data_IF_701887706082
#
_entry.id   IF_701887706082
#
_cell.length_a   1.000
_cell.length_b   1.000
_cell.length_c   1.000
_cell.angle_alpha   90.00
_cell.angle_beta   90.00
_cell.angle_gamma   90.00
#
_symmetry.space_group_name_H-M   'P 1'
#
loop_
_entity.id
_entity.type
_entity.pdbx_description
1 polymer ?
#
# COMPACT_ATOMS: atom_id res chain seq x y z
N UNK A 1 40.18 -53.64 37.54
CA UNK A 1 38.46 -53.24 36.97
C UNK A 1 38.25 -52.18 37.66
N UNK A 2 38.75 -50.60 36.60
CA UNK A 2 38.40 -49.55 37.03
C UNK A 2 39.65 -48.15 36.55
N UNK A 3 39.64 -48.04 34.87
CA UNK A 3 40.13 -46.93 34.13
C UNK A 3 39.70 -46.71 32.94
N UNK A 4 38.28 -46.74 33.12
CA UNK A 4 37.98 -46.93 31.37
C UNK A 4 36.09 -46.37 31.26
N UNK A 5 36.11 -45.16 32.06
CA UNK A 5 34.47 -44.07 32.00
C UNK A 5 34.90 -43.19 31.92
N UNK A 6 35.42 -41.88 31.72
CA UNK A 6 36.29 -40.77 31.70
C UNK A 6 36.48 -39.78 30.41
N UNK A 7 36.67 -40.89 29.64
CA UNK A 7 37.63 -40.06 28.10
C UNK A 7 35.93 -39.99 27.30
N UNK A 8 35.18 -40.29 27.69
CA UNK A 8 34.09 -40.75 26.86
C UNK A 8 32.58 -39.66 26.72
N UNK A 9 32.62 -38.37 27.97
CA UNK A 9 31.57 -37.84 28.30
C UNK A 9 31.88 -36.16 27.31
N UNK A 10 33.26 -35.80 27.53
CA UNK A 10 34.00 -34.59 27.40
C UNK A 10 33.67 -34.61 25.41
N UNK A 11 33.90 -35.61 24.60
CA UNK A 11 33.92 -35.14 23.59
C UNK A 11 32.05 -35.29 22.85
N UNK A 12 31.30 -35.74 23.32
CA UNK A 12 29.97 -36.08 23.26
C UNK A 12 29.44 -34.16 23.10
N UNK A 13 29.63 -33.47 23.94
CA UNK A 13 29.51 -31.92 24.20
C UNK A 13 29.89 -31.41 23.16
N UNK A 14 31.34 -31.65 22.68
CA UNK A 14 31.97 -30.41 21.66
C UNK A 14 31.54 -31.17 20.83
N UNK A 15 30.99 -32.33 20.50
CA UNK A 15 30.36 -32.65 18.89
C UNK A 15 28.92 -32.07 19.21
N UNK A 16 28.30 -31.90 20.01
CA UNK A 16 26.91 -31.45 19.40
C UNK A 16 26.73 -29.89 19.52
N UNK A 17 27.55 -29.01 20.47
CA UNK A 17 27.82 -27.83 20.08
C UNK A 17 28.95 -27.59 18.46
N UNK A 18 28.97 -29.05 18.11
CA UNK A 18 29.84 -28.09 16.54
C UNK A 18 28.59 -28.99 15.39
N UNK A 19 27.73 -29.72 16.06
CA UNK A 19 26.75 -29.78 14.82
C UNK A 19 25.37 -29.18 15.23
N UNK A 20 25.30 -28.57 15.91
CA UNK A 20 24.35 -27.35 16.65
C UNK A 20 24.90 -26.39 15.31
N UNK A 21 26.06 -25.87 15.53
CA UNK A 21 26.61 -24.68 15.14
C UNK A 21 26.94 -24.70 13.59
N UNK A 22 26.98 -26.39 12.84
CA UNK A 22 27.08 -26.46 11.71
C UNK A 22 25.73 -27.00 11.51
N UNK A 23 24.47 -26.99 11.61
CA UNK A 23 23.11 -26.86 11.42
C UNK A 23 22.55 -25.46 11.57
N UNK A 24 23.02 -24.64 12.21
CA UNK A 24 22.67 -23.04 12.47
C UNK A 24 23.75 -22.65 11.17
N UNK A 25 24.88 -23.07 10.54
CA UNK A 25 25.62 -22.99 9.41
C UNK A 25 24.27 -22.99 8.17
N UNK A 26 24.28 -24.45 8.52
CA UNK A 26 23.86 -25.01 7.04
C UNK A 26 22.56 -24.40 6.86
N UNK A 27 21.85 -24.03 8.02
CA UNK A 27 20.06 -23.49 7.82
C UNK A 27 20.45 -21.98 7.18
N UNK A 28 21.51 -21.54 7.75
CA UNK A 28 22.08 -20.04 7.24
C UNK A 28 22.44 -20.22 5.75
N UNK A 29 22.88 -21.04 5.43
CA UNK A 29 23.20 -20.78 3.94
C UNK A 29 22.03 -21.36 3.41
N UNK A 30 21.03 -22.05 3.88
CA UNK A 30 19.85 -23.12 3.20
C UNK A 30 19.07 -21.34 3.05
N UNK A 31 18.85 -20.46 4.16
CA UNK A 31 18.22 -19.42 3.83
C UNK A 31 18.72 -18.42 3.59
N UNK A 32 20.07 -18.39 3.35
CA UNK A 32 20.57 -17.40 2.03
C UNK A 32 20.54 -18.05 1.01
N UNK A 33 20.86 -19.54 0.34
CA UNK A 33 20.12 -19.70 -1.04
C UNK A 33 18.83 -19.64 -1.21
N UNK A 34 18.09 -19.52 -0.27
CA UNK A 34 16.24 -18.98 -0.39
C UNK A 34 16.12 -17.21 -0.40
N UNK A 35 17.46 -16.87 -0.01
CA UNK A 35 17.62 -15.14 -0.34
C UNK A 35 18.56 -15.50 -1.39
N UNK A 36 19.16 -16.19 -2.35
CA UNK A 36 19.05 -16.16 -3.72
C UNK A 36 18.20 -16.39 -4.78
N UNK A 37 16.89 -16.72 -4.60
CA UNK A 37 15.42 -16.07 -4.61
C UNK A 37 14.92 -15.33 -4.22
N UNK A 38 15.65 -14.51 -3.62
CA UNK A 38 15.95 -13.00 -3.15
C UNK A 38 16.83 -12.27 -3.90
N UNK A 39 17.08 -12.47 -4.65
CA UNK A 39 18.51 -12.04 -5.43
C UNK A 39 17.92 -10.58 -6.19
N UNK A 40 16.51 -10.28 -6.38
CA UNK A 40 16.12 -9.24 -7.58
C UNK A 40 15.29 -8.29 -5.91
N UNK A 41 15.84 -8.14 -5.07
CA UNK A 41 14.59 -7.71 -4.26
C UNK A 41 15.93 -7.08 -2.78
N UNK A 42 17.07 -6.71 -3.02
CA UNK A 42 17.81 -5.98 -1.89
C UNK A 42 17.65 -4.45 -2.39
N UNK A 43 16.21 -4.21 -2.27
CA UNK A 43 15.33 -2.75 -1.73
C UNK A 43 15.20 -1.93 -0.08
N UNK A 44 15.95 -1.68 0.49
CA UNK A 44 15.28 -0.63 1.57
C UNK A 44 13.92 -0.36 1.25
N UNK A 45 13.27 -0.90 2.19
CA UNK A 45 11.87 -1.08 2.09
C UNK A 45 11.03 0.29 1.71
N UNK A 46 10.43 0.07 0.51
CA UNK A 46 9.84 1.28 0.01
C UNK A 46 8.15 1.73 1.02
N UNK A 47 7.41 2.22 0.58
CA UNK A 47 6.73 2.52 1.53
C UNK A 47 5.19 1.97 1.49
N UNK A 48 5.04 1.49 -0.02
CA UNK A 48 3.89 0.29 -0.14
C UNK A 48 4.44 -0.88 0.36
N UNK A 49 6.10 -1.49 0.03
CA UNK A 49 6.59 -2.74 0.19
C UNK A 49 6.09 -3.85 -0.84
N UNK A 50 6.00 -3.15 -2.01
CA UNK A 50 5.88 -3.78 -3.53
C UNK A 50 6.82 -3.54 -4.27
N UNK A 51 7.80 -3.71 -4.20
CA UNK A 51 9.50 -3.57 -5.13
C UNK A 51 9.22 -2.43 -6.14
N UNK A 52 7.99 -3.23 -7.16
CA UNK A 52 8.26 -3.12 -8.77
C UNK A 52 7.14 -1.39 -8.05
N UNK A 53 6.47 -1.30 -7.49
CA UNK A 53 5.76 -0.28 -7.81
C UNK A 53 7.01 1.00 -7.10
N UNK A 54 7.09 0.77 -5.86
CA UNK A 54 8.36 1.62 -4.98
C UNK A 54 9.54 2.03 -5.42
N UNK A 55 9.89 1.33 -6.49
CA UNK A 55 11.15 1.42 -7.63
C UNK A 55 10.47 3.24 -8.39
N UNK A 56 8.92 2.87 -9.04
CA UNK A 56 8.57 3.92 -9.29
C UNK A 56 7.95 5.07 -8.31
N UNK A 57 8.00 5.20 -7.53
CA UNK A 57 7.06 6.39 -6.77
C UNK A 57 8.83 7.01 -6.11
N UNK A 58 9.96 6.03 -5.63
CA UNK A 58 11.26 6.43 -5.16
C UNK A 58 11.67 8.25 -5.80
N UNK A 59 11.58 8.19 -7.14
CA UNK A 59 12.37 9.62 -7.45
C UNK A 59 11.31 10.36 -7.25
N UNK A 60 9.63 10.36 -7.44
CA UNK A 60 8.19 11.41 -7.24
C UNK A 60 9.10 12.27 -5.76
N UNK A 61 8.99 10.74 -4.24
CA UNK A 61 9.14 11.23 -3.31
C UNK A 61 10.41 11.55 -3.06
N UNK A 62 11.28 11.43 -3.92
CA UNK A 62 12.50 12.65 -3.13
C UNK A 62 12.18 13.87 -3.50
N UNK A 63 11.75 13.80 -5.44
CA UNK A 63 11.48 15.76 -5.33
C UNK A 63 10.52 16.56 -4.56
N UNK A 64 9.36 15.54 -4.25
CA UNK A 64 8.55 16.21 -3.09
C UNK A 64 9.21 16.65 -1.89
N UNK A 65 10.29 15.84 -1.34
CA UNK A 65 10.80 16.05 -0.09
C UNK A 65 11.60 17.32 -0.19
N UNK A 66 12.71 17.36 -1.17
CA UNK A 66 13.17 18.32 -1.62
C UNK A 66 12.41 19.63 -1.80
N UNK A 67 11.26 19.95 -2.59
CA UNK A 67 10.45 20.98 -2.26
C UNK A 67 9.81 21.33 -1.47
N UNK A 68 9.69 20.43 -0.26
CA UNK A 68 8.96 20.59 0.85
C UNK A 68 10.30 21.49 1.77
N UNK A 69 11.58 21.22 1.52
CA UNK A 69 13.30 21.69 2.25
C UNK A 69 12.86 23.11 1.50
N UNK A 70 12.60 23.56 0.50
CA UNK A 70 12.55 24.53 -0.21
C UNK A 70 11.60 25.73 0.39
N UNK A 71 10.35 25.04 0.37
CA UNK A 71 8.92 25.68 1.55
C UNK A 71 9.34 26.33 3.02
N UNK A 72 9.69 25.11 3.61
CA UNK A 72 10.55 25.54 4.97
C UNK A 72 11.41 26.36 4.82
N UNK A 73 12.57 26.44 3.96
CA UNK A 73 13.63 27.66 4.28
C UNK A 73 13.11 28.82 3.44
N UNK A 74 12.14 28.72 2.73
CA UNK A 74 11.71 30.20 2.57
C UNK A 74 11.03 31.13 3.75
N UNK A 75 10.06 29.79 4.26
CA UNK A 75 9.43 30.77 5.22
C UNK A 75 10.37 30.95 6.58
N UNK A 76 11.19 30.42 6.97
CA UNK A 76 12.53 30.88 7.75
C UNK A 76 13.17 31.78 7.47
N UNK A 77 13.37 32.68 6.39
CA UNK A 77 14.33 33.91 5.89
C UNK A 77 13.30 34.77 4.75
N UNK A 78 12.49 35.80 5.09
CA UNK A 78 12.42 36.42 4.09
C UNK A 78 13.63 37.38 2.93
N UNK A 79 13.55 36.69 1.98
CA UNK A 79 14.69 37.08 1.27
C UNK A 79 16.03 37.31 1.30
N UNK A 80 16.58 36.14 0.22
CA UNK A 80 18.05 36.16 0.52
C UNK A 80 18.56 34.92 -0.76
N UNK A 81 18.99 35.10 -1.39
CA UNK A 81 19.34 34.21 -2.69
C UNK A 81 20.77 33.26 -2.38
N UNK A 82 20.52 31.93 -2.63
CA UNK A 82 21.68 31.53 -2.35
C UNK A 82 21.42 30.12 -2.98
N UNK A 83 22.72 29.76 -4.31
CA UNK A 83 22.86 28.65 -4.70
C UNK A 83 22.82 27.91 -3.94
N UNK A 84 22.08 26.52 -3.79
CA UNK A 84 22.17 25.50 -2.86
C UNK A 84 23.04 24.09 -3.72
N UNK A 85 24.04 23.49 -3.57
CA UNK A 85 24.60 22.64 -4.38
C UNK A 85 23.87 21.39 -4.27
N UNK A 86 23.59 20.27 -5.52
CA UNK A 86 22.77 19.68 -5.90
C UNK A 86 23.01 17.79 -5.53
N UNK A 87 24.25 18.26 -4.70
CA UNK A 87 24.76 16.78 -4.51
C UNK A 87 25.64 16.40 -3.46
N UNK A 88 24.51 15.41 -3.31
CA UNK A 88 24.93 14.74 -1.78
C UNK A 88 24.43 15.15 -0.15
N UNK A 89 22.74 15.56 -0.27
CA UNK A 89 21.81 15.34 0.86
C UNK A 89 21.32 13.97 1.04
N UNK A 90 21.58 12.90 1.52
CA UNK A 90 21.18 11.70 1.81
C UNK A 90 19.71 12.26 2.34
N UNK A 91 18.78 11.44 1.63
CA UNK A 91 17.00 11.49 1.98
C UNK A 91 16.77 11.16 3.45
N UNK A 92 16.54 11.68 4.12
CA UNK A 92 15.96 11.46 5.06
C UNK A 92 14.90 10.37 4.78
N UNK A 93 15.09 9.52 4.95
CA UNK A 93 14.83 7.70 4.58
C UNK A 93 13.40 7.49 5.80
N UNK A 94 13.13 8.45 6.69
CA UNK A 94 12.00 7.79 7.77
C UNK A 94 11.18 9.08 7.82
N UNK A 95 10.55 9.70 6.51
CA UNK A 95 9.33 10.43 6.35
C UNK A 95 7.89 9.94 5.76
N UNK A 96 7.25 9.53 6.25
CA UNK A 96 5.39 8.77 5.98
C UNK A 96 5.15 9.69 4.75
N UNK A 97 4.95 8.74 3.59
CA UNK A 97 4.48 9.07 2.34
C UNK A 97 2.92 8.76 2.30
N UNK A 98 2.24 10.21 1.32
CA UNK A 98 1.07 10.20 1.50
C UNK A 98 0.81 9.86 0.25
N UNK A 99 0.27 8.87 -0.72
CA UNK A 99 0.07 8.19 -1.93
C UNK A 99 -1.16 8.24 -2.32
N UNK A 100 -1.63 8.95 -2.93
CA UNK A 100 -3.24 8.75 -3.13
C UNK A 100 -3.47 8.01 -4.72
N UNK A 101 -4.28 7.23 -4.77
CA UNK A 101 -4.65 5.94 -5.99
C UNK A 101 -5.66 6.46 -6.63
N UNK A 102 -6.07 6.94 -8.00
CA UNK A 102 -6.44 7.92 -8.44
C UNK A 102 -7.11 6.81 -9.89
N UNK A 103 -8.48 6.75 -9.99
CA UNK A 103 -8.70 6.80 -11.78
C UNK A 103 -10.13 7.38 -12.14
N UNK A 104 -10.23 7.44 -13.73
CA UNK A 104 -11.28 7.97 -14.09
C UNK A 104 -12.19 7.34 -14.08
N UNK A 105 -12.90 6.29 -13.50
CA UNK A 105 -13.91 5.44 -13.61
C UNK A 105 -13.86 4.80 -12.32
N UNK A 106 -15.20 4.28 -11.59
CA UNK A 106 -15.48 3.35 -10.99
C UNK A 106 -14.85 2.07 -11.60
N UNK A 107 -14.67 0.87 -10.19
CA UNK A 107 -14.27 -0.79 -10.82
C UNK A 107 -13.12 -0.68 -11.69
N UNK A 108 -12.10 0.20 -11.48
CA UNK A 108 -10.33 0.40 -12.19
C UNK A 108 -9.37 -0.59 -11.31
N UNK A 109 -9.99 -1.05 -10.12
CA UNK A 109 -8.87 -2.01 -8.94
C UNK A 109 -8.55 -1.33 -8.14
N UNK A 110 -9.06 0.40 -7.88
CA UNK A 110 -8.54 0.31 -6.82
C UNK A 110 -8.36 -0.05 -5.76
N UNK A 111 -9.31 -0.64 -4.84
CA UNK A 111 -9.30 -1.27 -3.65
C UNK A 111 -8.50 -2.59 -3.81
N UNK A 112 -8.93 -3.02 -4.86
CA UNK A 112 -8.37 -4.51 -5.11
C UNK A 112 -6.35 -4.40 -5.03
N UNK A 113 -5.88 -2.72 -5.47
CA UNK A 113 -4.60 -2.68 -5.62
C UNK A 113 -4.43 -2.42 -3.68
N UNK A 114 -5.96 -1.92 -2.58
CA UNK A 114 -5.27 -1.48 -1.31
C UNK A 114 -5.34 -2.45 -0.81
N UNK A 115 -5.93 -4.27 -1.29
CA UNK A 115 -6.12 -5.45 -0.73
C UNK A 115 -4.86 -5.83 -0.90
N UNK A 116 -4.01 -6.22 -1.75
CA UNK A 116 -2.86 -6.38 -2.06
C UNK A 116 -1.48 -5.62 -1.22
N UNK A 117 -1.79 -3.90 -1.20
CA UNK A 117 -1.06 -3.60 -0.28
C UNK A 117 -1.23 -3.95 1.05
N UNK A 118 -2.66 -3.74 1.57
CA UNK A 118 -2.96 -4.35 2.75
C UNK A 118 -1.94 -6.11 3.10
N UNK A 119 -2.19 -6.76 2.06
CA UNK A 119 -1.63 -8.09 2.18
C UNK A 119 -0.27 -7.99 2.36
N UNK A 120 0.52 -7.45 1.67
CA UNK A 120 2.05 -7.11 1.80
C UNK A 120 2.70 -6.52 3.20
N UNK A 121 1.58 -5.51 4.19
CA UNK A 121 1.75 -5.25 5.42
C UNK A 121 1.28 -6.13 6.45
N UNK A 122 0.63 -7.01 5.98
CA UNK A 122 -0.18 -7.80 7.35
C UNK A 122 0.68 -9.05 7.30
N UNK A 123 0.94 -9.86 6.41
CA UNK A 123 2.04 -11.15 6.50
C UNK A 123 3.71 -10.75 6.80
N UNK A 124 3.89 -11.75 7.60
CA UNK A 124 5.37 -11.73 8.05
C UNK A 124 6.45 -11.97 6.79
N UNK A 125 7.54 -11.43 7.15
CA UNK A 125 8.48 -11.54 6.24
C UNK A 125 8.79 -12.88 5.85
N UNK A 126 8.36 -14.22 6.66
CA UNK A 126 8.94 -15.84 6.19
C UNK A 126 6.98 -16.44 7.03
N UNK A 127 6.99 -17.39 7.08
CA UNK A 127 6.48 -18.65 7.27
C UNK A 127 6.32 -19.82 7.14
N UNK A 128 7.01 -20.56 7.87
CA UNK A 128 7.45 -22.26 7.84
C UNK A 128 8.73 -22.61 6.91
N UNK A 129 9.56 -21.10 6.67
CA UNK A 129 10.39 -21.01 5.79
C UNK A 129 10.17 -20.50 4.58
N UNK A 130 8.70 -20.58 3.98
CA UNK A 130 8.42 -20.09 2.96
C UNK A 130 8.68 -18.30 3.18
N UNK A 131 9.59 -17.73 2.43
CA UNK A 131 9.77 -16.37 2.28
C UNK A 131 8.23 -15.74 1.72
N UNK A 132 7.47 -15.03 2.50
CA UNK A 132 6.18 -14.13 2.38
C UNK A 132 6.91 -12.57 1.61
N UNK A 133 7.50 -11.84 2.02
CA UNK A 133 7.93 -10.14 1.47
C UNK A 133 7.33 -9.93 2.31
N UNK A 134 6.52 -10.12 3.54
CA UNK A 134 5.66 -9.11 3.87
C UNK A 134 6.46 -8.19 5.33
N UNK A 135 5.84 -7.20 5.53
CA UNK A 135 6.30 -6.50 7.19
C UNK A 135 5.59 -6.87 8.30
N UNK A 136 4.76 -7.51 8.66
CA UNK A 136 4.41 -8.04 9.79
C UNK A 136 4.16 -6.92 10.90
N UNK A 137 3.15 -6.01 10.22
CA UNK A 137 2.81 -4.83 10.61
C UNK A 137 1.05 -4.44 10.92
N UNK A 138 0.73 -3.73 11.57
CA UNK A 138 -0.88 -3.47 11.76
C UNK A 138 -1.79 -2.62 10.51
N UNK A 139 -2.47 -2.76 10.30
CA UNK A 139 -3.01 -2.05 9.12
C UNK A 139 -4.49 -1.20 9.63
N UNK A 140 -4.63 0.01 9.61
CA UNK A 140 -6.29 0.63 9.45
C UNK A 140 -6.43 0.98 8.48
N UNK A 141 -7.30 0.35 7.68
CA UNK A 141 -8.33 0.74 7.00
C UNK A 141 -9.56 1.57 6.72
N UNK A 142 -9.77 2.54 6.51
CA UNK A 142 -10.97 3.20 6.98
C UNK A 142 -11.98 3.15 5.14
N UNK A 143 -12.98 2.71 5.70
CA UNK A 143 -13.90 2.12 4.09
C UNK A 143 -15.11 3.22 4.50
N UNK A 144 -15.12 4.32 3.60
CA UNK A 144 -16.26 5.51 3.93
C UNK A 144 -17.05 5.31 2.88
N UNK A 145 -17.00 4.24 1.65
CA UNK A 145 -18.17 3.86 0.99
C UNK A 145 -19.05 2.81 1.18
N UNK A 146 -18.49 1.67 2.30
CA UNK A 146 -19.31 0.35 2.75
C UNK A 146 -18.73 -0.10 1.91
N UNK A 147 -17.92 -0.63 0.75
CA UNK A 147 -17.46 -1.81 0.12
C UNK A 147 -16.29 -2.66 0.44
N UNK A 148 -15.50 -2.50 1.67
CA UNK A 148 -14.77 -3.36 1.98
C UNK A 148 -15.40 -4.72 2.13
N UNK A 149 -14.96 -5.93 1.46
CA UNK A 149 -14.96 -7.24 1.50
C UNK A 149 -13.76 -7.98 2.63
N UNK A 150 -14.18 -8.71 3.34
CA UNK A 150 -13.29 -9.20 3.90
C UNK A 150 -13.15 -10.60 3.68
N UNK A 151 -14.14 -11.41 3.32
CA UNK A 151 -13.79 -12.54 2.46
C UNK A 151 -12.82 -12.23 1.57
N UNK A 152 -13.01 -11.06 0.25
CA UNK A 152 -11.94 -11.01 -0.64
C UNK A 152 -11.42 -9.96 -0.29
N UNK A 153 -10.79 -9.87 0.89
CA UNK A 153 -9.19 -9.72 1.36
C UNK A 153 -8.47 -10.96 2.15
N UNK A 154 -9.45 -12.03 2.23
CA UNK A 154 -8.62 -12.99 2.74
C UNK A 154 -8.74 -13.60 2.15
N UNK A 155 -9.05 -14.06 0.69
CA UNK A 155 -8.86 -14.50 -0.21
C UNK A 155 -7.46 -14.35 -1.35
N UNK A 156 -7.55 -12.87 -1.43
CA UNK A 156 -5.65 -11.80 -1.83
C UNK A 156 -4.48 -12.76 -1.08
N UNK A 157 -5.10 -12.69 0.27
CA UNK A 157 -3.88 -12.81 1.32
C UNK A 157 -3.67 -14.47 1.07
N UNK A 158 -4.43 -15.34 0.91
CA UNK A 158 -4.72 -16.88 1.07
C UNK A 158 -4.42 -17.19 -0.30
N UNK A 159 -4.45 -16.71 -1.49
CA UNK A 159 -4.11 -16.73 -2.93
C UNK A 159 -2.40 -16.45 -3.02
N UNK A 160 -1.93 -15.49 -2.61
CA UNK A 160 -0.83 -14.80 -2.02
C UNK A 160 0.56 -16.06 -1.15
N UNK A 161 -0.14 -16.41 -0.49
CA UNK A 161 0.87 -17.24 0.37
C UNK A 161 0.44 -18.72 -0.24
N UNK A 162 -0.36 -19.06 -0.96
CA UNK A 162 -0.24 -20.79 -2.17
C UNK A 162 0.47 -20.18 -2.76
N UNK A 163 0.55 -18.84 -3.69
CA UNK A 163 1.63 -18.42 -4.82
C UNK A 163 3.02 -18.88 -4.31
N UNK A 164 3.55 -18.40 -2.93
CA UNK A 164 4.63 -18.28 -2.07
C UNK A 164 4.93 -19.92 -1.78
N UNK A 165 4.19 -20.63 -1.99
CA UNK A 165 4.16 -21.65 -1.30
C UNK A 165 4.62 -22.75 -2.67
N UNK A 166 3.87 -22.63 -3.71
CA UNK A 166 3.93 -23.24 -4.86
C UNK A 166 5.36 -22.95 -5.67
N UNK A 167 5.89 -21.54 -5.33
CA UNK A 167 7.34 -21.30 -5.61
C UNK A 167 8.36 -21.82 -5.08
N UNK A 168 8.08 -22.02 -3.28
CA UNK A 168 9.26 -22.65 -2.94
C UNK A 168 9.18 -24.34 -3.26
N UNK A 169 8.23 -24.56 -3.58
CA UNK A 169 8.22 -26.22 -3.66
C UNK A 169 8.64 -26.58 -5.59
N UNK A 170 8.49 -25.58 -6.28
CA UNK A 170 9.13 -25.83 -7.67
C UNK A 170 10.82 -25.55 -6.81
N UNK A 171 11.42 -24.76 -6.54
CA UNK A 171 12.46 -24.45 -6.16
C UNK A 171 13.03 -25.63 -5.45
N UNK A 172 12.42 -26.29 -4.67
CA UNK A 172 12.64 -27.50 -4.05
C UNK A 172 13.25 -28.49 -4.80
N UNK A 173 12.18 -28.77 -6.36
CA UNK A 173 12.11 -30.17 -6.83
C UNK A 173 13.28 -30.20 -8.03
N UNK A 174 13.37 -28.39 -7.93
CA UNK A 174 14.87 -28.20 -9.25
C UNK A 174 15.99 -28.51 -8.68
N UNK A 175 16.22 -28.50 -7.57
CA UNK A 175 17.35 -28.99 -6.68
C UNK A 175 17.45 -29.74 -5.88
N UNK A 176 16.46 -31.40 -6.22
CA UNK A 176 16.96 -32.62 -5.86
C UNK A 176 17.63 -33.34 -6.90
N UNK A 177 18.42 -34.37 -6.53
CA UNK A 177 19.59 -34.33 -7.47
C UNK A 177 19.06 -35.60 -8.07
N UNK A 178 19.24 -35.69 -9.71
CA UNK A 178 18.66 -36.74 -10.13
C UNK A 178 19.40 -37.68 -9.96
N UNK A 179 18.43 -39.29 -9.83
CA UNK A 179 18.81 -40.18 -9.45
C UNK A 179 20.08 -40.66 -10.32
N UNK A 180 21.19 -41.38 -10.08
CA UNK A 180 22.52 -41.65 -10.89
C UNK A 180 21.63 -43.60 -11.59
N UNK A 181 22.09 -43.12 -12.73
CA UNK A 181 21.50 -44.18 -13.60
C UNK A 181 22.31 -45.20 -13.36
N UNK A 182 22.03 -46.53 -12.78
CA UNK A 182 22.61 -47.56 -12.96
C UNK A 182 24.04 -47.53 -13.58
N UNK A 183 25.63 -47.26 -12.62
CA UNK A 183 26.83 -47.65 -12.82
C UNK A 183 26.81 -48.22 -11.43
N UNK A 184 26.65 -50.02 -11.02
CA UNK A 184 26.94 -51.17 -10.58
C UNK A 184 28.40 -50.44 -10.31
N UNK A 185 29.16 -50.22 -9.20
CA UNK A 185 30.53 -49.76 -8.24
C UNK A 185 30.04 -50.13 -6.74
N UNK A 186 30.13 -51.01 -6.50
CA UNK A 186 30.15 -51.74 -5.04
C UNK A 186 31.59 -51.78 -3.99
N UNK A 187 31.20 -50.57 -3.14
CA UNK A 187 32.64 -50.31 -2.29
C UNK A 187 32.70 -48.77 -2.19
N UNK A 188 32.67 -49.17 -0.16
CA UNK A 188 33.36 -47.62 0.75
C UNK A 188 32.12 -46.62 0.88
N UNK A 189 32.00 -46.55 1.94
CA UNK A 189 30.96 -45.69 2.88
C UNK A 189 32.19 -44.71 2.81
N UNK A 190 31.81 -43.54 1.84
CA UNK A 190 32.67 -42.53 1.76
C UNK A 190 31.54 -41.36 3.34
N UNK A 191 32.96 -40.46 3.85
CA UNK A 191 32.02 -39.55 4.67
C UNK A 191 30.85 -38.87 3.92
N UNK A 192 29.70 -39.01 4.45
CA UNK A 192 28.65 -37.92 4.19
C UNK A 192 29.19 -36.56 3.30
N UNK A 193 29.48 -36.47 2.15
CA UNK A 193 29.80 -35.14 1.82
C UNK A 193 28.55 -34.02 2.01
N UNK A 194 29.04 -32.83 2.03
CA UNK A 194 28.30 -31.62 2.17
C UNK A 194 26.76 -31.80 1.08
N UNK A 195 27.31 -31.95 0.16
CA UNK A 195 26.40 -32.46 -1.07
C UNK A 195 25.09 -33.11 -0.14
N UNK A 196 25.17 -34.34 -0.22
CA UNK A 196 24.36 -35.06 0.41
C UNK A 196 23.78 -34.58 1.67
N UNK A 197 24.60 -33.70 2.49
CA UNK A 197 23.60 -33.19 3.49
C UNK A 197 22.61 -32.09 3.30
N UNK A 198 22.77 -31.33 2.35
CA UNK A 198 22.53 -30.14 1.51
C UNK A 198 20.84 -31.23 0.89
N UNK A 199 21.21 -32.41 0.26
CA UNK A 199 19.82 -33.62 -0.84
C UNK A 199 18.78 -33.30 0.38
N UNK A 200 19.61 -34.04 1.76
CA UNK A 200 18.44 -34.68 2.78
C UNK A 200 17.62 -33.43 3.25
N UNK A 201 18.41 -31.88 3.44
CA UNK A 201 17.88 -30.90 3.79
C UNK A 201 16.51 -30.23 3.24
N UNK A 202 16.81 -30.14 1.59
CA UNK A 202 16.27 -30.10 0.97
C UNK A 202 14.60 -30.94 0.60
N UNK A 203 15.11 -32.22 0.88
CA UNK A 203 13.62 -33.31 0.67
C UNK A 203 12.92 -32.93 2.02
N UNK A 204 13.42 -33.21 3.52
CA UNK A 204 12.74 -32.43 4.39
C UNK A 204 11.84 -31.59 4.26
N UNK A 205 12.08 -30.22 3.91
CA UNK A 205 11.48 -29.15 3.78
C UNK A 205 10.30 -29.30 2.75
N UNK A 206 10.82 -30.05 1.71
CA UNK A 206 9.95 -30.31 1.08
C UNK A 206 8.60 -31.47 1.30
N UNK A 207 8.95 -32.17 2.23
CA UNK A 207 8.26 -32.83 2.90
C UNK A 207 7.33 -31.80 3.47
N UNK A 208 7.68 -31.25 4.53
CA UNK A 208 6.74 -30.01 5.29
C UNK A 208 6.00 -29.22 4.73
N UNK A 209 6.64 -28.16 3.28
CA UNK A 209 5.71 -27.83 2.40
C UNK A 209 4.42 -28.56 1.76
N UNK A 210 4.52 -29.45 0.99
CA UNK A 210 3.57 -30.70 1.49
C UNK A 210 2.18 -31.05 2.10
N UNK A 211 3.01 -30.57 3.25
CA UNK A 211 2.02 -31.06 4.52
C UNK A 211 1.10 -30.24 4.82
N UNK A 212 1.46 -28.76 4.56
CA UNK A 212 0.92 -27.91 4.64
C UNK A 212 -0.75 -27.47 3.87
N UNK A 213 -1.62 -27.77 4.42
CA UNK A 213 -2.61 -28.23 4.24
C UNK A 213 -3.51 -26.85 4.26
N UNK A 214 -4.96 -26.31 3.44
CA UNK A 214 -6.04 -25.49 3.26
C UNK A 214 -5.89 -25.05 4.32
N UNK A 215 -6.61 -25.59 5.94
CA UNK A 215 -6.58 -25.41 7.07
C UNK A 215 -5.76 -24.29 7.82
N UNK A 216 -4.08 -25.02 7.83
CA UNK A 216 -3.25 -24.44 8.24
C UNK A 216 -2.96 -22.81 7.60
N UNK A 217 -3.10 -22.99 6.02
CA UNK A 217 -3.26 -21.43 5.50
C UNK A 217 -4.30 -20.74 6.23
N UNK A 218 -5.16 -21.03 6.06
CA UNK A 218 -6.85 -20.28 6.76
C UNK A 218 -6.40 -19.86 7.74
N UNK A 219 -6.08 -20.84 8.64
CA UNK A 219 -5.30 -20.19 10.40
C UNK A 219 -4.74 -19.20 10.05
N UNK A 220 -3.73 -19.34 9.56
CA UNK A 220 -2.31 -18.45 9.39
C UNK A 220 -2.91 -16.90 8.68
N UNK A 221 -4.37 -16.93 7.29
CA UNK A 221 -4.57 -15.78 7.63
C UNK A 221 -5.82 -15.38 8.60
N UNK A 222 -6.58 -16.03 9.29
CA UNK A 222 -6.77 -15.34 10.61
C UNK A 222 -6.41 -14.88 11.21
N UNK A 223 -5.26 -15.51 11.62
CA UNK A 223 -3.67 -14.57 12.41
C UNK A 223 -3.31 -13.19 11.84
N UNK A 224 -3.37 -13.13 10.33
CA UNK A 224 -3.14 -12.01 9.62
C UNK A 224 -3.92 -10.79 10.19
N UNK A 225 -4.95 -11.41 9.58
CA UNK A 225 -6.43 -10.57 9.65
C UNK A 225 -6.49 -10.25 11.21
N UNK A 226 -6.39 -10.78 11.59
CA UNK A 226 -6.02 -10.18 13.63
C UNK A 226 -5.67 -8.45 13.39
N UNK A 227 -4.42 -8.25 12.88
CA UNK A 227 -4.16 -7.21 12.61
C UNK A 227 -4.84 -5.91 11.76
N UNK A 228 -5.60 -6.31 11.06
CA UNK A 228 -6.47 -5.52 10.47
C UNK A 228 -7.60 -4.90 11.16
N UNK A 229 -7.38 -3.22 11.02
CA UNK A 229 -8.66 -2.66 12.10
C UNK A 229 -8.87 -1.67 10.81
N UNK A 230 -10.52 -2.28 10.73
CA UNK A 230 -11.58 -1.83 9.64
C UNK A 230 -12.41 -0.91 10.73
N UNK A 231 -12.57 0.54 9.94
CA UNK A 231 -13.61 1.61 10.30
C UNK A 231 -14.76 2.08 9.12
N UNK A 232 -15.26 2.30 9.51
CA UNK A 232 -16.43 2.69 8.38
C UNK A 232 -17.56 4.18 8.77
N UNK A 233 -17.11 4.79 8.46
CA UNK A 233 -17.47 6.44 8.87
C UNK A 233 -18.94 6.44 8.14
N UNK A 234 -19.72 7.02 8.71
CA UNK A 234 -21.48 7.26 8.54
C UNK A 234 -21.53 8.39 7.91
N UNK A 235 -20.80 9.22 8.26
CA UNK A 235 -20.79 10.41 8.04
C UNK A 235 -19.42 11.44 8.40
N UNK A 236 -19.15 12.43 7.70
CA UNK A 236 -18.13 13.04 7.69
C UNK A 236 -17.36 13.76 9.26
N UNK A 237 -18.44 13.78 10.30
CA UNK A 237 -18.12 14.27 11.70
C UNK A 237 -17.82 12.61 12.32
N UNK A 238 -18.55 11.89 11.92
CA UNK A 238 -18.20 10.17 12.32
C UNK A 238 -16.66 9.86 11.91
N UNK A 239 -16.29 10.07 10.50
CA UNK A 239 -14.92 10.22 9.96
C UNK A 239 -14.01 10.94 11.03
N UNK A 240 -14.33 12.30 10.76
CA UNK A 240 -13.44 13.25 11.97
C UNK A 240 -13.33 12.13 13.42
N UNK A 241 -14.01 12.09 14.07
CA UNK A 241 -14.27 11.25 15.27
C UNK A 241 -13.21 10.40 15.67
N UNK A 242 -13.20 9.47 13.82
CA UNK A 242 -12.41 8.10 14.12
C UNK A 242 -11.13 8.51 13.88
N UNK A 243 -10.80 9.18 13.12
CA UNK A 243 -9.47 10.01 12.64
C UNK A 243 -8.91 10.41 13.88
N UNK A 244 -9.46 11.29 14.69
CA UNK A 244 -9.28 11.57 16.67
C UNK A 244 -8.81 10.37 17.03
N UNK A 245 -9.72 9.55 17.24
CA UNK A 245 -9.58 8.50 18.18
C UNK A 245 -8.70 7.87 17.86
N UNK A 246 -8.09 7.40 16.47
CA UNK A 246 -7.19 6.56 15.94
C UNK A 246 -5.48 6.27 16.77
N UNK A 247 -5.01 7.46 17.66
CA UNK A 247 -3.98 7.38 18.21
C UNK A 247 -3.83 7.14 19.84
N UNK A 248 -5.12 7.52 20.18
CA UNK A 248 -5.81 6.49 21.26
C UNK A 248 -5.64 5.07 21.42
N UNK A 249 -6.31 4.93 20.25
CA UNK A 249 -6.58 3.03 20.24
C UNK A 249 -5.72 2.40 20.14
N UNK A 250 -4.81 2.61 19.40
CA UNK A 250 -3.47 2.19 19.39
C UNK A 250 -2.56 2.34 20.46
N UNK A 251 -2.54 3.05 21.10
CA UNK A 251 -1.73 3.10 22.70
C UNK A 251 -1.91 2.10 23.88
N UNK A 252 -3.90 2.70 23.71
CA UNK A 252 -4.22 2.13 25.27
C UNK A 252 -4.48 1.09 25.60
N UNK A 253 -4.76 0.20 24.08
CA UNK A 253 -5.47 -0.85 24.38
C UNK A 253 -4.67 -2.70 24.71
N UNK A 254 -4.81 -3.32 25.48
CA UNK A 254 -4.52 -4.82 25.42
C UNK A 254 -6.04 -5.49 24.75
N UNK A 255 -7.25 -4.67 24.24
CA UNK A 255 -8.23 -5.12 23.32
C UNK A 255 -7.77 -6.14 22.01
N UNK A 256 -6.73 -5.54 21.88
CA UNK A 256 -6.55 -5.91 20.06
C UNK A 256 -5.09 -6.69 20.15
N UNK A 257 -5.35 -7.65 19.24
CA UNK A 257 -3.91 -8.47 19.02
C UNK A 257 -2.80 -7.88 18.36
N UNK A 258 -2.97 -6.32 17.88
CA UNK A 258 -1.67 -6.01 17.50
C UNK A 258 -1.31 -4.45 18.43
N UNK A 259 -1.39 -4.82 19.77
CA UNK A 259 -0.35 -4.42 20.87
C UNK A 259 0.61 -3.78 20.42
N UNK A 260 1.29 -5.45 20.38
CA UNK A 260 3.21 -5.03 20.09
C UNK A 260 3.49 -5.41 18.61
N UNK A 261 2.51 -4.85 17.69
CA UNK A 261 2.87 -4.65 16.58
C UNK A 261 2.93 -3.49 16.05
N UNK A 262 3.98 -2.53 15.30
CA UNK A 262 4.22 -1.37 14.91
C UNK A 262 3.07 -1.07 13.76
N UNK A 263 2.47 0.20 13.76
CA UNK A 263 1.27 0.53 12.52
C UNK A 263 2.34 1.10 11.36
N UNK A 264 2.10 0.43 10.10
CA UNK A 264 2.89 1.29 8.99
C UNK A 264 2.09 1.83 7.77
N UNK A 265 1.28 1.33 7.83
CA UNK A 265 -0.12 1.98 6.66
C UNK A 265 -1.36 2.25 7.42
N UNK A 266 -1.96 3.36 6.95
CA UNK A 266 -3.12 3.39 6.95
C UNK A 266 -3.79 3.95 5.69
N UNK A 267 -5.00 3.27 5.38
CA UNK A 267 -5.68 2.87 4.26
C UNK A 267 -7.22 3.87 4.08
N UNK A 268 -7.47 5.06 2.99
CA UNK A 268 -8.68 5.59 3.06
C UNK A 268 -9.43 5.08 2.01
N UNK A 269 -10.68 4.35 1.61
CA UNK A 269 -11.47 4.14 0.14
C UNK A 269 -12.41 4.73 0.50
N UNK A 270 -13.10 5.73 -0.61
CA UNK A 270 -12.58 6.39 -1.09
C UNK A 270 -12.45 8.33 -0.28
N UNK A 271 -11.41 8.73 -0.27
CA UNK A 271 -11.06 10.42 0.47
C UNK A 271 -11.90 10.94 0.10
N UNK A 272 -12.82 10.90 -0.93
CA UNK A 272 -13.59 12.16 -1.62
C UNK A 272 -15.43 11.50 -1.30
N UNK A 273 -15.41 10.49 -0.36
CA UNK A 273 -16.92 9.73 -0.54
C UNK A 273 -17.82 10.75 0.10
N UNK A 274 -17.76 11.68 1.05
CA UNK A 274 -18.57 12.86 1.90
C UNK A 274 -17.95 14.25 0.69
N UNK A 275 -17.26 14.44 0.01
CA UNK A 275 -17.10 15.61 -0.08
C UNK A 275 -17.93 16.09 -1.05
N UNK A 276 -18.73 15.96 -2.33
CA UNK A 276 -19.26 16.53 -2.96
C UNK A 276 -20.79 16.22 -2.52
N UNK A 277 -21.16 15.59 -1.39
CA UNK A 277 -22.78 15.77 -0.97
C UNK A 277 -22.56 17.35 0.01
N UNK A 278 -21.64 17.48 0.89
CA UNK A 278 -21.16 18.28 1.70
C UNK A 278 -20.86 19.77 0.95
N UNK A 279 -20.33 19.63 -0.36
CA UNK A 279 -20.18 20.47 -0.97
C UNK A 279 -21.51 21.38 -1.98
N UNK A 280 -22.37 20.47 -2.23
CA UNK A 280 -23.55 20.44 -2.33
C UNK A 280 -24.28 21.43 -1.53
N UNK A 281 -24.29 20.92 -0.20
CA UNK A 281 -25.20 21.60 0.99
C UNK A 281 -25.00 22.53 1.28
N UNK A 282 -23.19 22.85 1.21
CA UNK A 282 -22.62 24.11 1.26
C UNK A 282 -23.30 25.72 0.33
N UNK A 283 -23.19 25.02 -0.38
CA UNK A 283 -23.89 25.93 -2.49
C UNK A 283 -24.99 26.22 -1.89
N UNK A 284 -26.01 25.01 -1.48
CA UNK A 284 -27.44 25.79 -1.20
C UNK A 284 -27.72 26.55 0.30
N UNK A 285 -26.94 26.57 1.38
CA UNK A 285 -26.89 27.39 2.21
C UNK A 285 -26.57 28.79 1.91
N UNK A 286 -25.71 28.98 1.39
CA UNK A 286 -25.10 29.94 0.44
C UNK A 286 -26.35 30.80 -0.32
N UNK A 287 -26.74 30.50 -0.81
CA UNK A 287 -27.61 30.83 -2.07
C UNK A 287 -29.16 31.24 -1.21
N UNK A 288 -29.13 30.38 0.11
CA UNK A 288 -30.68 30.75 0.39
C UNK A 288 -30.05 31.80 1.03
N UNK A 289 -28.79 31.76 2.01
CA UNK A 289 -28.20 33.43 2.48
C UNK A 289 -28.55 34.90 1.65
N UNK A 290 -28.72 34.65 0.26
CA UNK A 290 -28.31 35.56 -0.65
C UNK A 290 -29.60 35.88 -0.68
N UNK A 291 -30.78 35.73 -0.34
CA UNK A 291 -32.17 35.57 -0.87
C UNK A 291 -33.09 36.20 -0.50
N UNK A 292 -33.38 36.83 0.41
CA UNK A 292 -33.92 37.90 1.43
C UNK A 292 -33.28 38.83 2.11
N UNK A 293 -32.71 39.59 1.27
CA UNK A 293 -32.44 40.81 1.36
C UNK A 293 -33.17 42.39 0.71
N UNK A 294 -34.85 42.53 0.95
CA UNK A 294 -35.91 43.44 1.14
C UNK A 294 -35.05 44.69 1.16
N UNK A 295 -34.97 45.42 -0.20
CA UNK A 295 -34.12 46.78 0.06
C UNK A 295 -34.80 48.05 1.06
N UNK A 296 -36.24 48.04 1.61
CA UNK A 296 -36.97 48.85 2.28
C UNK A 296 -36.91 49.18 3.88
N UNK A 297 -36.32 48.16 4.79
CA UNK A 297 -36.38 48.97 5.38
C UNK A 297 -34.97 49.56 5.98
N UNK A 298 -34.92 50.78 6.11
CA UNK A 298 -34.22 51.63 6.68
C UNK A 298 -34.58 52.06 7.85
N UNK A 299 -33.82 51.24 9.19
CA UNK A 299 -34.18 51.53 10.76
C UNK A 299 -32.39 51.82 11.13
N UNK A 300 -32.49 53.37 11.74
CA UNK A 300 -31.46 53.86 12.44
C UNK A 300 -30.55 53.28 13.12
N UNK A 301 -29.90 53.51 13.68
CA UNK A 301 -29.17 52.78 14.83
C UNK A 301 -28.94 53.14 15.92
N UNK A 302 -30.24 52.52 17.18
CA UNK A 302 -29.80 52.43 18.51
C UNK A 302 -28.96 51.94 19.27
N UNK A 303 -28.53 52.70 20.18
CA UNK A 303 -27.50 52.36 21.06
C UNK A 303 -28.39 51.25 21.83
N UNK A 304 -27.48 50.50 22.22
CA UNK A 304 -28.09 49.15 23.49
C UNK A 304 -26.57 48.46 24.06
N UNK A 305 -25.92 48.84 25.09
CA UNK A 305 -25.44 48.14 26.31
C UNK A 305 -24.69 46.77 26.05
N UNK A 306 -23.29 47.41 26.18
CA UNK A 306 -22.40 46.24 26.86
C UNK A 306 -22.63 45.63 27.81
N UNK A 307 -23.35 44.05 27.78
CA UNK A 307 -23.41 43.70 28.97
C UNK A 307 -22.57 42.79 29.10
N UNK A 308 -21.17 43.17 29.79
CA UNK A 308 -20.39 41.90 30.08
C UNK A 308 -21.10 40.79 30.86
N UNK A 309 -21.19 40.22 30.05
CA UNK A 309 -21.65 38.49 31.05
C UNK A 309 -19.81 37.76 31.44
N UNK A 310 -20.04 37.37 32.22
CA UNK A 310 -18.74 36.42 32.71
C UNK A 310 -19.74 35.07 32.63
N UNK A 311 -18.56 34.16 32.63
CA UNK A 311 -19.44 32.29 31.89
C UNK A 311 -19.90 32.36 30.80
N UNK A 312 -18.90 32.22 29.47
CA UNK A 312 -18.92 30.75 28.53
C UNK A 312 -18.26 29.96 28.71
N UNK A 313 -18.35 28.78 29.95
CA UNK A 313 -17.50 27.61 30.08
C UNK A 313 -18.64 26.45 29.75
N UNK A 314 -18.53 25.39 28.65
CA UNK A 314 -19.90 25.09 28.09
C UNK A 314 -20.35 25.12 26.92
N UNK A 315 -19.59 25.47 25.75
CA UNK A 315 -20.09 25.42 24.52
C UNK A 315 -19.36 23.58 24.41
N UNK A 316 -20.22 22.51 24.43
CA UNK A 316 -20.09 21.32 23.83
C UNK A 316 -19.03 21.15 22.95
N UNK A 317 -18.37 20.50 22.77
CA UNK A 317 -17.18 20.43 21.56
C UNK A 317 -18.10 19.89 20.13
N UNK A 318 -19.27 19.22 20.26
CA UNK A 318 -19.96 18.71 19.31
C UNK A 318 -20.74 20.13 18.74
N UNK A 319 -20.80 21.05 19.31
CA UNK A 319 -21.22 22.32 18.80
C UNK A 319 -20.47 23.16 17.85
N UNK A 320 -19.19 22.93 17.87
CA UNK A 320 -17.97 23.80 17.43
C UNK A 320 -18.07 23.19 15.93
N UNK A 321 -18.15 21.68 15.84
CA UNK A 321 -17.38 20.97 14.32
C UNK A 321 -18.78 20.99 13.41
N UNK A 322 -19.99 21.61 13.85
CA UNK A 322 -21.77 21.61 12.81
C UNK A 322 -21.50 22.96 11.87
N UNK A 323 -20.45 24.03 12.60
CA UNK A 323 -20.21 25.46 12.47
C UNK A 323 -19.25 25.40 11.52
N UNK A 324 -18.21 24.14 11.29
CA UNK A 324 -17.14 24.58 10.41
C UNK A 324 -17.37 24.80 8.73
N UNK A 325 -17.08 25.58 8.14
CA UNK A 325 -16.81 25.86 6.72
C UNK A 325 -16.70 24.45 5.78
N UNK A 326 -16.50 24.44 4.71
CA UNK A 326 -16.28 22.69 3.98
C UNK A 326 -14.40 22.79 4.23
N UNK A 327 -14.11 24.17 3.95
CA UNK A 327 -12.38 24.24 3.48
C UNK A 327 -11.90 24.06 5.04
N UNK A 328 -12.55 24.18 6.40
CA UNK A 328 -12.24 24.12 7.31
C UNK A 328 -11.88 22.41 8.01
N UNK A 329 -12.77 22.15 7.37
CA UNK A 329 -13.59 20.76 7.92
C UNK A 329 -12.05 19.62 7.03
N UNK A 330 -11.75 19.69 5.72
CA UNK A 330 -10.65 18.90 4.76
C UNK A 330 -9.62 19.73 5.73
N UNK A 331 -9.29 21.24 6.16
CA UNK A 331 -8.26 21.37 6.48
C UNK A 331 -7.63 20.20 7.58
N UNK A 332 -9.19 20.34 8.40
CA UNK A 332 -9.27 19.73 10.05
C UNK A 332 -8.27 18.02 9.51
N UNK A 333 -9.49 17.23 8.49
CA UNK A 333 -9.02 16.06 8.25
C UNK A 333 -7.69 16.02 8.10
N UNK A 334 -6.97 16.77 6.85
CA UNK A 334 -5.10 16.65 6.70
C UNK A 334 -4.77 16.90 8.07
N UNK A 335 -4.85 18.02 8.58
CA UNK A 335 -4.10 18.01 9.88
C UNK A 335 -4.00 16.78 10.87
N UNK A 336 -4.94 16.10 10.97
CA UNK A 336 -5.43 14.67 11.51
C UNK A 336 -4.67 13.79 10.82
N UNK A 337 -4.73 13.47 9.61
CA UNK A 337 -3.82 12.76 8.42
C UNK A 337 -2.19 12.59 9.13
N UNK A 338 -1.95 13.94 8.75
CA UNK A 338 -0.21 14.23 9.05
C UNK A 338 0.22 14.20 10.40
N UNK A 339 -0.75 13.92 11.56
CA UNK A 339 -0.58 14.16 12.84
C UNK A 339 -0.48 12.29 13.18
N UNK A 340 -1.32 11.53 12.63
CA UNK A 340 -1.27 10.00 12.76
C UNK A 340 0.01 9.39 12.01
N UNK A 341 0.21 10.18 10.28
CA UNK A 341 1.52 9.41 9.79
C UNK A 341 2.66 10.00 10.80
N UNK A 342 2.70 11.11 11.20
CA UNK A 342 4.09 11.43 11.98
C UNK A 342 4.22 10.87 13.15
N UNK A 343 2.88 10.34 13.81
CA UNK A 343 3.02 9.93 15.33
C UNK A 343 3.39 8.75 14.84
N UNK A 344 3.16 7.91 14.15
CA UNK A 344 3.46 6.21 14.00
C UNK A 344 4.48 6.31 13.41
N UNK A 345 4.86 6.85 12.04
CA UNK A 345 5.60 7.33 10.98
C UNK A 345 4.39 6.23 10.27
N UNK A 346 3.51 6.51 9.46
CA UNK A 346 2.54 5.05 9.39
C UNK A 346 2.40 6.24 7.57
N UNK A 347 2.70 5.33 6.85
CA UNK A 347 2.28 5.68 5.25
C UNK A 347 0.73 5.82 4.90
N UNK A 348 0.29 7.20 4.41
CA UNK A 348 -1.15 6.68 3.98
C UNK A 348 -1.53 6.94 2.43
N UNK A 349 -2.11 5.62 2.36
CA UNK A 349 -2.36 5.41 1.10
C UNK A 349 -3.92 5.91 0.74
N UNK A 350 -4.67 6.93 0.14
CA UNK A 350 -5.81 7.15 -0.06
C UNK A 350 -6.42 7.05 -1.67
N UNK A 351 -7.63 6.22 -1.88
CA UNK A 351 -7.92 6.26 -2.98
C UNK A 351 -9.47 7.56 -3.38
N UNK A 352 -9.46 7.72 -4.44
CA UNK A 352 -9.82 9.15 -5.19
C UNK A 352 -10.79 8.14 -6.63
N UNK A 353 -11.71 8.77 -6.75
CA UNK A 353 -12.36 8.61 -8.13
C UNK A 353 -12.50 10.22 -9.12
N UNK A 354 -11.69 9.98 -10.15
CA UNK A 354 -12.13 11.22 -10.35
C UNK A 354 -12.86 11.60 -11.52
N UNK A 355 -13.57 12.34 -11.66
CA UNK A 355 -14.78 12.68 -12.38
C UNK A 355 -14.53 13.71 -13.54
N UNK A 356 -14.01 12.88 -14.53
CA UNK A 356 -13.83 13.83 -15.89
C UNK A 356 -14.51 14.50 -16.45
N UNK A 357 -14.74 16.12 -16.48
CA UNK A 357 -15.72 16.65 -16.82
C UNK A 357 -15.31 17.53 -18.56
N UNK A 358 -16.19 16.60 -19.06
CA UNK A 358 -16.20 16.86 -20.22
C UNK A 358 -16.03 18.23 -21.18
N UNK A 359 -15.16 18.94 -21.31
CA UNK A 359 -14.77 20.37 -22.14
C UNK A 359 -13.37 20.97 -22.66
N UNK A 360 -12.53 19.40 -22.57
CA UNK A 360 -11.66 19.35 -23.11
C UNK A 360 -11.82 18.44 -24.43
N UNK A 361 -11.59 19.23 -25.35
CA UNK A 361 -12.41 18.57 -27.22
C UNK A 361 -10.67 18.00 -26.94
N UNK A 362 -10.67 16.54 -27.75
CA UNK A 362 -9.11 15.86 -27.69
C UNK A 362 -8.19 16.78 -29.15
N UNK A 363 -7.88 17.66 -28.91
CA UNK A 363 -6.51 18.37 -29.20
C UNK A 363 -5.49 17.47 -29.21
N UNK A 364 -5.51 16.79 -30.07
CA UNK A 364 -4.03 15.94 -30.47
C UNK A 364 -3.02 16.70 -29.47
N UNK A 365 -3.10 15.86 -28.41
CA UNK A 365 -1.84 16.11 -27.44
C UNK A 365 -1.11 14.55 -27.49
N UNK A 366 0.23 14.44 -28.04
CA UNK A 366 0.96 13.09 -27.95
C UNK A 366 1.02 12.94 -26.71
N UNK A 367 0.51 13.03 -25.89
CA UNK A 367 0.89 12.89 -24.38
C UNK A 367 -0.73 11.10 -23.51
N UNK A 368 -0.04 10.25 -23.76
CA UNK A 368 -0.71 9.34 -23.18
C UNK A 368 -0.85 9.08 -21.85
N UNK A 369 -1.00 10.28 -21.20
CA UNK A 369 -0.96 10.83 -19.88
C UNK A 369 -2.85 11.50 -18.98
N UNK A 370 -3.81 11.04 -18.54
CA UNK A 370 -5.20 11.36 -18.60
C UNK A 370 -4.54 12.97 -18.01
N UNK A 371 -5.67 14.02 -18.41
CA UNK A 371 -5.71 14.79 -17.26
C UNK A 371 -6.86 15.09 -16.38
N UNK A 372 -5.97 15.50 -15.62
CA UNK A 372 -6.64 16.33 -14.36
C UNK A 372 -7.75 16.94 -13.77
N UNK A 373 -9.23 16.59 -13.50
CA UNK A 373 -9.85 17.68 -13.09
C UNK A 373 -9.53 18.28 -12.00
N UNK A 374 -9.93 19.54 -11.73
CA UNK A 374 -9.49 20.83 -10.62
C UNK A 374 -10.83 20.45 -9.70
N UNK A 375 -11.24 19.37 -9.33
CA UNK A 375 -12.71 19.45 -8.13
C UNK A 375 -12.37 18.97 -6.72
N UNK A 376 -11.62 18.47 -6.29
CA UNK A 376 -10.85 18.33 -5.13
C UNK A 376 -10.73 19.39 -4.10
N UNK A 377 -10.95 19.65 -2.88
CA UNK A 377 -10.68 20.47 -2.07
C UNK A 377 -9.10 20.99 -2.21
N UNK A 378 -8.02 21.77 -2.48
CA UNK A 378 -7.24 22.55 -2.92
C UNK A 378 -6.15 21.92 -1.72
N UNK A 379 -6.54 21.79 -0.82
CA UNK A 379 -5.66 21.05 0.75
C UNK A 379 -4.95 19.89 -0.16
N UNK A 380 -6.39 19.14 -0.57
CA UNK A 380 -6.38 17.46 -1.39
C UNK A 380 -5.13 17.75 -2.76
N UNK A 381 -5.30 18.30 -3.58
CA UNK A 381 -4.72 18.19 -5.01
C UNK A 381 -3.72 18.72 -5.27
N UNK A 382 -3.58 20.27 -4.27
CA UNK A 382 -2.43 21.54 -4.63
C UNK A 382 -1.28 21.85 -3.30
N UNK A 383 -1.48 21.15 -2.69
CA UNK A 383 -1.04 21.29 -1.21
C UNK A 383 0.65 20.60 -1.39
N UNK A 384 1.69 21.26 -1.25
CA UNK A 384 2.87 20.25 -1.37
C UNK A 384 3.40 19.82 -0.34
N UNK A 385 2.09 19.79 1.02
CA UNK A 385 2.49 19.98 2.00
C UNK A 385 2.00 18.41 2.49
N UNK A 386 0.74 18.26 1.94
CA UNK A 386 0.13 17.26 1.96
C UNK A 386 0.53 15.92 1.57
N UNK A 387 0.16 15.45 -0.17
CA UNK A 387 0.08 14.57 -1.31
C UNK A 387 2.02 14.26 -1.63
N UNK A 388 2.25 13.27 -1.25
CA UNK A 388 3.78 12.87 -1.79
C UNK A 388 3.69 12.66 -3.22
N UNK A 389 2.86 11.24 -3.85
CA UNK A 389 2.56 11.31 -5.29
C UNK A 389 1.25 10.63 -5.18
N UNK A 390 1.06 10.54 -6.50
CA UNK A 390 0.16 9.73 -7.05
C UNK A 390 0.33 8.66 -7.97
N UNK A 391 -0.82 7.46 -7.99
CA UNK A 391 -0.89 6.58 -9.12
C UNK A 391 -2.16 6.39 -9.47
N UNK A 392 -2.24 6.58 -10.94
CA UNK A 392 -3.15 6.46 -11.89
C UNK A 392 -3.46 5.62 -12.60
N UNK A 393 -4.61 4.82 -12.34
CA UNK A 393 -5.01 3.62 -12.89
C UNK A 393 -5.96 3.80 -13.78
N UNK A 394 -5.75 3.26 -15.17
CA UNK A 394 -6.22 2.98 -16.34
C UNK A 394 -6.80 1.40 -16.44
N UNK A 395 -7.80 0.93 -17.24
CA UNK A 395 -8.31 -0.68 -17.38
C UNK A 395 -7.70 -0.46 -18.80
N UNK A 396 -6.91 -1.78 -18.93
CA UNK A 396 -6.49 -1.73 -20.18
C UNK A 396 -7.66 -2.32 -21.38
N UNK A 397 -7.61 -0.72 -22.19
CA UNK A 397 -9.01 -1.48 -23.07
C UNK A 397 -9.22 -2.76 -24.21
N UNK A 398 -9.70 -3.38 -24.33
CA UNK A 398 -9.46 -4.69 -25.48
C UNK A 398 -10.53 -3.68 -26.52
N UNK A 399 -10.03 -3.58 -27.55
CA UNK A 399 -10.46 -2.72 -28.73
C UNK A 399 -11.91 -3.28 -28.99
N UNK A 400 -12.45 -1.97 -29.12
CA UNK A 400 -13.87 -2.74 -29.71
C UNK A 400 -14.24 -3.76 -30.74
N UNK A 401 -15.32 -4.50 -31.51
CA UNK A 401 -15.45 -4.68 -32.65
C UNK A 401 -15.30 -3.57 -33.89
N UNK A 402 -14.64 -3.81 -34.84
CA UNK A 402 -14.42 -3.27 -35.58
C UNK A 402 -15.53 -2.54 -36.81
N UNK A 403 -16.47 -1.68 -36.82
CA UNK A 403 -18.06 -0.98 -36.92
C UNK A 403 -18.29 -1.77 -38.21
N UNK A 404 -17.82 -2.54 -39.06
CA UNK A 404 -18.09 -2.99 -40.25
C UNK A 404 -17.87 -4.71 -39.99
N UNK A 405 -17.92 -5.26 -38.66
CA UNK A 405 -17.41 -6.62 -38.79
C UNK A 405 -19.01 -7.55 -38.20
N UNK A 406 -19.12 -8.45 -39.91
CA UNK A 406 -20.21 -9.35 -39.67
C UNK A 406 -20.41 -9.62 -38.17
N UNK A 407 -21.65 -10.07 -37.77
CA UNK A 407 -22.32 -10.64 -36.92
C UNK A 407 -22.12 -12.02 -36.91
N UNK A 408 -21.81 -13.04 -37.74
CA UNK A 408 -21.37 -14.29 -37.45
C UNK A 408 -19.92 -14.53 -36.92
N UNK A 409 -19.15 -13.51 -37.57
CA UNK A 409 -17.86 -13.63 -37.64
C UNK A 409 -17.36 -12.66 -35.94
N UNK A 410 -17.90 -12.00 -35.52
CA UNK A 410 -17.80 -11.33 -33.68
C UNK A 410 -18.32 -12.37 -32.96
N UNK A 411 -19.37 -13.59 -33.52
CA UNK A 411 -19.94 -14.73 -32.78
C UNK A 411 -18.67 -15.66 -32.78
N UNK A 412 -17.90 -15.97 -33.86
CA UNK A 412 -16.56 -16.65 -33.96
C UNK A 412 -15.17 -16.12 -33.26
N UNK A 413 -15.12 -14.98 -33.19
CA UNK A 413 -14.38 -14.34 -31.89
C UNK A 413 -14.88 -14.30 -30.41
N UNK A 414 -15.59 -14.15 -30.51
CA UNK A 414 -16.34 -14.14 -28.80
C UNK A 414 -15.69 -14.35 -27.66
N UNK A 415 -15.49 -15.73 -28.03
CA UNK A 415 -14.83 -16.63 -26.78
C UNK A 415 -12.79 -16.51 -26.24
N UNK A 416 -12.93 -16.14 -27.64
CA UNK A 416 -11.31 -15.29 -27.88
C UNK A 416 -11.09 -14.19 -27.34
N UNK A 417 -12.04 -13.07 -27.63
CA UNK A 417 -12.28 -11.53 -27.22
C UNK A 417 -12.56 -11.98 -25.53
N UNK A 418 -13.18 -12.74 -25.21
CA UNK A 418 -13.67 -12.88 -24.02
C UNK A 418 -12.48 -12.85 -23.16
N UNK A 419 -11.62 -14.17 -23.67
CA UNK A 419 -10.79 -14.47 -23.07
C UNK A 419 -9.57 -12.93 -22.95
N UNK A 420 -9.51 -12.50 -23.96
CA UNK A 420 -8.65 -11.03 -23.84
C UNK A 420 -9.16 -10.00 -23.18
N UNK A 421 -10.44 -9.69 -22.87
CA UNK A 421 -10.87 -8.83 -21.77
C UNK A 421 -10.81 -9.78 -20.38
N UNK A 422 -10.90 -11.00 -20.07
CA UNK A 422 -10.58 -11.46 -18.88
C UNK A 422 -9.31 -11.53 -18.56
N UNK A 423 -7.84 -11.91 -19.45
CA UNK A 423 -6.93 -11.30 -19.13
C UNK A 423 -6.56 -9.84 -19.10
N UNK A 424 -7.30 -8.73 -19.24
CA UNK A 424 -6.92 -7.57 -19.69
C UNK A 424 -6.69 -7.04 -18.41
N UNK A 425 -5.65 -5.89 -18.23
CA UNK A 425 -5.07 -5.88 -16.95
C UNK A 425 -5.36 -4.51 -16.60
N UNK A 426 -4.54 -3.94 -15.33
CA UNK A 426 -4.51 -2.66 -15.08
C UNK A 426 -3.98 -2.00 -15.55
N UNK A 427 -3.66 -0.97 -16.19
CA UNK A 427 -2.34 -0.01 -16.41
C UNK A 427 -2.20 0.62 -15.01
N UNK A 428 -0.78 1.17 -14.53
CA UNK A 428 -0.50 2.31 -13.51
C UNK A 428 0.35 3.30 -13.90
N UNK A 429 0.31 4.61 -13.66
CA UNK A 429 1.39 5.41 -14.08
C UNK A 429 1.58 6.08 -12.96
N UNK A 430 2.89 6.28 -12.22
CA UNK A 430 3.55 6.89 -11.16
C UNK A 430 3.51 8.88 -11.69
N UNK A 431 3.36 9.47 -11.01
CA UNK A 431 3.80 11.08 -11.10
C UNK A 431 3.32 11.99 -9.62
N UNK A 432 4.42 12.64 -9.67
CA UNK A 432 5.15 13.16 -8.57
C UNK A 432 3.56 14.57 -8.52
N UNK A 433 2.72 14.79 -6.99
CA UNK A 433 1.90 15.91 -6.39
C UNK A 433 2.64 16.77 -6.77
N UNK A 434 2.10 17.92 -7.73
CA UNK A 434 2.27 19.17 -7.52
C UNK A 434 3.41 19.75 -8.66
N UNK A 435 4.20 18.69 -9.80
CA UNK A 435 4.50 18.88 -10.81
C UNK A 435 4.44 19.92 -11.76
N UNK A 436 4.72 21.25 -12.24
CA UNK A 436 4.19 21.86 -12.92
C UNK A 436 4.58 21.13 -14.32
N UNK A 437 3.87 21.36 -15.21
CA UNK A 437 3.72 20.99 -16.66
C UNK A 437 4.90 21.73 -17.47
N UNK A 438 5.97 21.54 -17.32
CA UNK A 438 7.14 22.12 -17.64
C UNK A 438 8.63 22.13 -18.25
N UNK A 439 9.12 21.22 -17.20
CA UNK A 439 10.65 20.89 -17.39
C UNK A 439 10.52 19.88 -18.11
N UNK A 440 11.32 19.05 -19.19
CA UNK A 440 11.21 18.03 -20.13
C UNK A 440 12.26 16.63 -19.52
N UNK A 441 12.00 16.11 -18.70
CA UNK A 441 12.82 14.80 -18.32
C UNK A 441 12.07 13.98 -19.11
N UNK A 442 13.13 13.16 -19.63
CA UNK A 442 12.78 12.31 -20.48
C UNK A 442 11.67 11.13 -21.08
N UNK A 443 10.86 10.61 -21.46
CA UNK A 443 9.68 10.18 -21.61
C UNK A 443 10.03 8.76 -21.57
N UNK A 444 10.93 8.13 -20.63
CA UNK A 444 11.20 6.87 -20.35
C UNK A 444 10.89 5.99 -19.35
N UNK A 445 10.20 5.21 -18.64
CA UNK A 445 9.64 4.09 -17.57
C UNK A 445 9.22 4.91 -16.51
N UNK A 446 7.83 4.50 -15.99
CA UNK A 446 7.30 5.42 -15.26
C UNK A 446 6.16 4.36 -15.17
N UNK A 447 5.41 3.62 -15.39
CA UNK A 447 4.51 2.34 -15.32
C UNK A 447 4.37 0.92 -14.63
N UNK A 448 3.45 0.36 -14.24
CA UNK A 448 3.44 -0.66 -13.91
C UNK A 448 1.88 -1.13 -14.06
N UNK A 449 2.05 -2.68 -14.28
CA UNK A 449 0.58 -3.18 -14.63
C UNK A 449 0.25 -4.20 -13.30
N UNK A 450 -0.80 -4.31 -13.36
CA UNK A 450 -1.97 -5.16 -12.19
C UNK A 450 -2.72 -6.17 -13.27
N UNK A 451 -3.26 -7.53 -12.38
CA UNK A 451 -4.19 -7.80 -13.02
C UNK A 451 -5.00 -8.44 -11.38
N UNK A 452 -6.49 -8.16 -11.57
CA UNK A 452 -7.38 -9.08 -11.04
C UNK A 452 -8.14 -10.59 -11.51
N UNK A 453 -7.37 -11.22 -10.77
CA UNK A 453 -7.95 -12.64 -10.63
C UNK A 453 -8.86 -13.49 -9.95
N UNK A 454 -9.16 -14.55 -10.02
CA UNK A 454 -10.11 -15.45 -9.02
C UNK A 454 -9.35 -15.91 -8.05
N UNK A 455 -7.88 -15.61 -8.34
CA UNK A 455 -6.56 -15.76 -7.62
C UNK A 455 -5.83 -14.70 -7.08
N UNK A 456 -6.70 -14.09 -7.09
CA UNK A 456 -6.14 -12.99 -6.05
C UNK A 456 -5.48 -11.64 -6.90
N UNK A 457 -4.51 -10.79 -6.53
CA UNK A 457 -4.04 -9.50 -7.68
C UNK A 457 -2.31 -10.22 -8.16
N UNK A 458 -2.03 -10.04 -8.91
CA UNK A 458 -0.96 -10.23 -9.87
C UNK A 458 -0.23 -9.07 -10.27
N UNK A 459 0.89 -8.37 -9.71
CA UNK A 459 1.30 -6.89 -9.97
C UNK A 459 3.16 -7.33 -10.88
N UNK A 460 2.92 -6.68 -11.78
CA UNK A 460 3.99 -6.59 -12.95
C UNK A 460 4.79 -5.61 -13.35
N UNK A 461 5.85 -5.30 -13.88
CA UNK A 461 6.94 -4.00 -14.24
C UNK A 461 7.06 -4.38 -15.84
N UNK A 462 7.48 -3.17 -16.52
CA UNK A 462 7.90 -3.43 -17.44
C UNK A 462 9.51 -3.96 -17.65
N UNK A 463 10.18 -4.73 -16.85
CA UNK A 463 10.89 -6.03 -16.84
C UNK A 463 10.73 -7.58 -16.59
N UNK A 464 9.63 -7.70 -17.27
CA UNK A 464 9.96 -9.17 -17.75
C UNK A 464 9.73 -9.52 -19.21
N UNK A 465 10.32 -9.15 -20.27
CA UNK A 465 10.79 -9.65 -21.76
C UNK A 465 11.25 -10.31 -21.81
#
# INVERSE_FOLDING_TARGET
MAAASEGMKVGLGKRLLMEVGKSEESLSNLLSDIQLTAQHHNASGGPLHIPQIDTLLRPHLQDHLHNLSIVQAQSQHPAGSFDIPLDEIPLPRDKPAIIEISSDGCGTGKTHLLYYTACMALLPPSWNGVNLEGKDTAVIFIDCDSRFDVVRMSEVIQSYIQSRILLAVQFCESKQPELPQDHTEEGIQNPITSSQVAGEEISEYLALLNSLTAPDVTEFVVHCLSHLHVYTPTSPSHFLEILSSIPEYLISSPSHSSHDTSMSTLIIDDISAFYWLERASSASTAVSATSFSDPTSQSAPQNGVEVKGLHEEGLKEEDKEQNLTLQDRYDLITSHLLRIASRFNANIIITNTVVSTSSSHPTQANNNTPAHPRHLPACYTYSPKFLSARIILSKDVVAPFHADIRISEAYNERDMRMGVVKKAGISAWVEGAGVRKGEGRKKSGGWFWFRIGEDGVTVGAEEEG
#
